data_IF_970852341780
#
_entry.id   IF_970852341780
#
_cell.length_a   1.000
_cell.length_b   1.000
_cell.length_c   1.000
_cell.angle_alpha   90.00
_cell.angle_beta   90.00
_cell.angle_gamma   90.00
#
_symmetry.space_group_name_H-M   'P 1'
#
loop_
_entity.id
_entity.type
_entity.pdbx_description
1 polymer ?
#
# COMPACT_ATOMS: atom_id res chain seq x y z
N UNK A 1 10.86 -2.42 18.34
CA UNK A 1 10.20 -2.62 17.18
C UNK A 1 8.81 -3.12 17.03
N UNK A 2 7.99 -2.27 17.06
CA UNK A 2 6.58 -2.74 16.99
C UNK A 2 5.92 -3.46 15.94
N UNK A 3 4.70 -3.99 15.38
CA UNK A 3 4.56 -4.63 14.10
C UNK A 3 4.00 -3.55 13.02
N UNK A 4 3.95 -2.38 13.54
CA UNK A 4 3.55 -1.51 12.61
C UNK A 4 4.45 -0.27 11.79
N UNK A 5 5.52 -0.26 12.99
CA UNK A 5 6.52 -0.21 11.75
C UNK A 5 7.23 -0.37 10.76
N UNK A 6 7.07 -2.21 10.88
CA UNK A 6 7.37 -3.00 9.56
C UNK A 6 6.28 -2.69 8.30
N UNK A 7 5.16 -2.36 8.75
CA UNK A 7 4.46 -1.82 7.28
C UNK A 7 4.48 -0.87 7.09
N UNK A 8 4.88 0.19 7.32
CA UNK A 8 5.51 1.65 7.58
C UNK A 8 6.85 1.47 6.60
N UNK A 9 7.38 0.69 6.84
CA UNK A 9 8.66 0.42 6.50
C UNK A 9 8.91 0.25 5.55
N UNK A 10 8.00 -0.87 5.17
CA UNK A 10 7.87 -1.77 4.20
C UNK A 10 7.20 -1.03 3.19
N UNK A 11 6.35 -0.07 3.31
CA UNK A 11 5.31 0.51 2.27
C UNK A 11 5.91 0.94 1.36
N UNK A 12 6.94 1.49 0.87
CA UNK A 12 7.44 1.38 -0.54
C UNK A 12 7.88 0.71 -1.07
N UNK A 13 8.43 -0.88 -0.73
CA UNK A 13 8.47 -1.98 -1.38
C UNK A 13 7.01 -2.63 -2.02
N UNK A 14 5.84 -2.30 -0.76
CA UNK A 14 4.47 -3.28 -1.67
C UNK A 14 4.12 -2.40 -2.57
N UNK A 15 4.54 -0.66 -3.24
CA UNK A 15 4.02 -0.10 -3.74
C UNK A 15 4.73 -0.04 -4.94
N UNK A 16 5.95 -0.27 -4.83
CA UNK A 16 6.90 0.20 -5.89
C UNK A 16 6.91 -0.46 -7.37
N UNK A 17 7.33 0.31 -8.33
CA UNK A 17 6.90 -0.16 -9.49
C UNK A 17 7.33 -1.10 -9.88
N UNK A 18 7.06 -2.05 -10.88
CA UNK A 18 7.83 -3.29 -11.20
C UNK A 18 8.11 -2.87 -12.59
N UNK A 19 9.80 -3.43 -13.21
CA UNK A 19 10.12 -3.19 -14.61
C UNK A 19 9.36 -3.77 -15.94
N UNK A 20 8.63 -2.83 -16.69
CA UNK A 20 7.97 -3.12 -17.67
C UNK A 20 8.54 -3.43 -18.95
N UNK A 21 8.15 -4.38 -19.38
CA UNK A 21 8.92 -4.83 -20.91
C UNK A 21 7.30 -4.71 -22.10
N UNK A 22 7.42 -3.62 -23.08
CA UNK A 22 6.56 -3.78 -23.97
C UNK A 22 6.87 -4.03 -25.51
N UNK A 23 6.22 -4.42 -26.16
CA UNK A 23 6.04 -4.68 -27.62
C UNK A 23 5.21 -3.93 -28.57
N UNK A 24 5.43 -2.95 -28.65
CA UNK A 24 4.93 -1.65 -30.00
C UNK A 24 4.65 -2.61 -31.04
N UNK A 25 3.61 -2.00 -31.49
CA UNK A 25 2.69 -2.01 -32.81
C UNK A 25 3.96 -1.69 -34.21
N UNK A 26 4.49 -2.90 -34.63
CA UNK A 26 5.67 -2.89 -35.61
C UNK A 26 6.90 -3.27 -34.78
N UNK A 27 7.34 -3.81 -34.50
CA UNK A 27 8.64 -4.36 -33.62
C UNK A 27 8.48 -5.74 -33.10
N UNK A 28 9.07 -6.50 -32.89
CA UNK A 28 9.08 -7.46 -32.64
C UNK A 28 9.72 -8.25 -31.47
N UNK A 29 10.30 -7.41 -31.11
CA UNK A 29 11.83 -7.35 -29.80
C UNK A 29 10.70 -6.53 -28.89
N UNK A 30 10.85 -7.28 -27.67
CA UNK A 30 10.50 -6.56 -26.00
C UNK A 30 11.21 -5.63 -25.88
N UNK A 31 10.96 -4.66 -25.49
CA UNK A 31 12.25 -2.92 -25.15
C UNK A 31 11.58 -2.98 -23.61
N UNK A 32 12.63 -2.58 -22.62
CA UNK A 32 11.99 -2.12 -21.59
C UNK A 32 11.42 -0.71 -21.80
N UNK A 33 10.31 -0.53 -20.71
CA UNK A 33 9.33 0.91 -20.95
C UNK A 33 8.74 1.27 -19.73
N UNK A 34 8.02 2.45 -20.14
CA UNK A 34 7.54 2.86 -18.49
C UNK A 34 5.91 2.81 -18.44
N UNK A 35 5.41 3.10 -17.48
CA UNK A 35 3.60 2.82 -17.79
C UNK A 35 3.58 4.35 -18.63
N UNK A 36 3.91 5.29 -18.49
CA UNK A 36 3.35 6.20 -19.67
C UNK A 36 3.33 5.82 -20.95
N UNK A 37 4.44 4.71 -21.24
CA UNK A 37 4.40 4.37 -22.54
C UNK A 37 3.26 3.25 -23.48
N UNK A 38 2.32 2.84 -22.60
CA UNK A 38 1.09 1.91 -22.44
C UNK A 38 -0.28 2.40 -21.76
N UNK A 39 -0.01 3.42 -21.26
CA UNK A 39 -1.54 4.09 -19.71
C UNK A 39 -0.90 4.94 -20.46
N UNK A 40 -2.63 5.07 -21.37
CA UNK A 40 -3.30 6.14 -21.75
C UNK A 40 -4.34 6.47 -21.14
N UNK A 41 -4.42 7.47 -20.53
CA UNK A 41 -5.55 8.62 -19.79
C UNK A 41 -6.00 7.26 -18.71
N UNK A 42 -4.87 6.64 -17.76
CA UNK A 42 -5.43 5.60 -16.84
C UNK A 42 -6.25 4.71 -17.37
N UNK A 43 -6.01 3.75 -18.70
CA UNK A 43 -6.30 2.97 -19.34
C UNK A 43 -4.93 2.38 -20.41
N UNK A 44 -4.80 1.12 -19.64
CA UNK A 44 -4.18 0.38 -20.99
C UNK A 44 -4.21 0.82 -22.45
N UNK A 45 -3.45 0.92 -23.52
CA UNK A 45 -3.45 1.45 -24.62
C UNK A 45 -3.62 -0.08 -25.53
N UNK A 46 -4.61 -0.32 -26.23
CA UNK A 46 -5.25 -1.68 -27.16
C UNK A 46 -3.56 -1.69 -27.88
N UNK A 47 -3.23 -0.95 -28.94
CA UNK A 47 -2.22 -0.87 -29.31
C UNK A 47 -0.64 -1.69 -28.80
N UNK A 48 -0.81 -1.86 -27.67
CA UNK A 48 1.15 -2.03 -26.98
C UNK A 48 0.20 -3.39 -26.12
N UNK A 49 1.50 -4.41 -26.18
CA UNK A 49 1.44 -5.56 -25.45
C UNK A 49 2.63 -5.34 -24.20
N UNK A 50 2.01 -5.19 -23.37
CA UNK A 50 2.92 -5.29 -22.18
C UNK A 50 3.42 -5.88 -21.42
N UNK A 51 4.02 -6.56 -20.26
CA UNK A 51 4.28 -7.93 -19.51
C UNK A 51 5.37 -6.96 -18.15
N UNK A 52 5.01 -7.44 -17.21
CA UNK A 52 6.27 -7.35 -15.86
C UNK A 52 7.29 -8.44 -16.52
N UNK A 53 8.32 -7.94 -16.45
CA UNK A 53 10.16 -8.56 -16.30
C UNK A 53 9.95 -8.66 -14.91
N UNK A 54 10.13 -10.35 -15.06
CA UNK A 54 9.86 -11.18 -13.51
C UNK A 54 11.54 -11.72 -13.60
N UNK A 55 12.19 -11.39 -14.12
CA UNK A 55 13.99 -11.56 -14.04
C UNK A 55 14.32 -10.39 -13.94
N UNK A 56 14.23 -9.45 -13.44
CA UNK A 56 14.68 -8.12 -12.75
C UNK A 56 14.51 -7.99 -11.26
N UNK A 57 15.93 -8.28 -10.79
CA UNK A 57 15.40 -8.15 -9.30
C UNK A 57 14.58 -6.96 -8.39
N UNK A 58 14.15 -6.36 -9.36
CA UNK A 58 13.16 -4.62 -9.02
C UNK A 58 11.85 -4.80 -9.13
N UNK A 59 11.70 -6.24 -9.93
CA UNK A 59 10.17 -6.56 -9.99
C UNK A 59 9.71 -7.68 -8.75
N UNK A 60 9.00 -6.85 -8.23
CA UNK A 60 8.33 -7.60 -6.92
C UNK A 60 7.13 -8.49 -7.09
N UNK A 61 6.65 -8.94 -6.46
CA UNK A 61 4.92 -9.40 -6.41
C UNK A 61 4.53 -8.41 -5.07
N UNK A 62 3.82 -7.44 -5.34
CA UNK A 62 3.45 -6.41 -4.33
C UNK A 62 1.82 -6.28 -4.67
N UNK A 63 1.58 -5.07 -3.72
CA UNK A 63 0.54 -4.63 -4.01
C UNK A 63 0.03 -3.58 -5.09
N UNK A 64 0.72 -3.16 -5.94
CA UNK A 64 0.12 -2.32 -7.02
C UNK A 64 -0.26 -3.90 -8.36
N UNK A 65 0.93 -4.73 -8.38
CA UNK A 65 0.11 -6.07 -8.98
C UNK A 65 -1.43 -6.61 -8.37
N UNK A 66 -1.49 -6.54 -7.29
CA UNK A 66 -2.71 -6.95 -6.54
C UNK A 66 -3.53 -6.11 -6.59
N UNK A 67 -3.85 -5.31 -6.84
CA UNK A 67 -4.48 -4.44 -6.64
C UNK A 67 -4.58 -3.23 -7.87
N UNK A 68 -4.17 -3.98 -9.20
CA UNK A 68 -4.37 -3.70 -10.71
C UNK A 68 -4.26 -2.15 -10.75
N UNK A 69 -2.95 -1.62 -10.13
CA UNK A 69 -3.05 -0.14 -9.89
C UNK A 69 -1.66 -0.02 -11.04
N UNK A 70 -1.55 -0.79 -11.89
CA UNK A 70 -0.66 -0.41 -13.15
C UNK A 70 -0.48 0.91 -14.06
N UNK A 71 -2.05 1.06 -14.00
CA UNK A 71 -2.43 2.30 -14.97
C UNK A 71 -3.12 3.40 -13.95
N UNK A 72 -3.34 3.09 -12.77
CA UNK A 72 -3.98 4.05 -11.66
C UNK A 72 -3.10 5.28 -11.87
N UNK A 73 -3.94 6.47 -10.91
CA UNK A 73 -3.54 7.35 -10.86
C UNK A 73 -2.23 7.73 -10.34
N UNK A 74 -1.65 8.58 -9.51
CA UNK A 74 -0.67 8.73 -8.98
C UNK A 74 -1.22 8.63 -7.29
N UNK A 75 -2.26 9.70 -7.26
CA UNK A 75 -3.20 9.80 -6.49
C UNK A 75 -3.85 9.20 -5.87
N UNK A 76 -4.46 7.84 -6.56
CA UNK A 76 -4.88 6.57 -5.78
C UNK A 76 -3.38 5.94 -5.03
N UNK A 77 -2.44 5.64 -5.59
CA UNK A 77 -1.19 5.08 -4.39
C UNK A 77 -1.05 6.30 -3.30
N UNK A 78 -0.98 7.10 -3.62
CA UNK A 78 -0.85 8.19 -2.28
C UNK A 78 -1.62 8.06 -1.48
N UNK A 79 -3.18 7.83 -1.76
CA UNK A 79 -3.95 7.79 -0.38
C UNK A 79 -3.82 6.78 0.19
N UNK A 80 -3.15 5.91 -0.44
CA UNK A 80 -2.72 4.36 0.71
C UNK A 80 -2.35 4.78 1.06
N UNK A 81 -0.75 5.78 1.22
CA UNK A 81 0.50 6.10 2.03
C UNK A 81 -0.57 7.23 3.44
N UNK A 82 -1.54 8.17 2.84
CA UNK A 82 -1.94 8.91 3.25
C UNK A 82 -3.22 8.52 4.46
N UNK A 83 -3.45 7.35 3.77
CA UNK A 83 -4.90 6.84 5.06
C UNK A 83 -3.94 6.45 6.09
N UNK A 84 -2.89 6.06 6.36
CA UNK A 84 -2.20 5.63 7.40
C UNK A 84 -1.92 6.74 8.00
N UNK A 85 -1.26 7.98 7.75
CA UNK A 85 -0.71 9.27 8.20
C UNK A 85 -2.03 9.96 8.54
N UNK A 86 -3.11 10.06 8.52
CA UNK A 86 -4.49 10.54 8.74
C UNK A 86 -4.88 9.67 9.79
N UNK A 87 -4.70 8.24 10.03
CA UNK A 87 -5.40 7.46 11.14
C UNK A 87 -4.46 7.69 12.63
N UNK A 88 -3.17 7.84 12.05
CA UNK A 88 -2.21 8.76 13.03
C UNK A 88 -2.34 10.14 13.81
N UNK A 89 -2.78 10.87 12.59
CA UNK A 89 -2.74 12.21 13.30
C UNK A 89 -4.35 12.48 14.41
N UNK A 90 -5.10 11.89 13.61
CA UNK A 90 -6.26 11.93 14.70
C UNK A 90 -6.26 11.31 15.97
N UNK A 91 -5.65 9.94 15.77
CA UNK A 91 -4.99 9.42 16.99
C UNK A 91 -4.56 10.19 18.04
N UNK A 92 -3.34 10.48 17.64
CA UNK A 92 -1.80 11.35 18.49
C UNK A 92 -2.89 12.94 18.97
N UNK A 93 -4.14 13.27 18.60
CA UNK A 93 -4.62 14.47 19.13
C UNK A 93 -5.16 13.88 20.62
N UNK A 94 -6.25 12.93 20.36
CA UNK A 94 -6.80 12.67 21.41
C UNK A 94 -6.27 11.13 22.83
N UNK A 95 -5.71 10.09 22.04
CA UNK A 95 -5.12 9.41 22.98
C UNK A 95 -4.33 9.85 24.06
N UNK A 96 -3.04 10.92 24.20
CA UNK A 96 -2.37 11.32 25.11
C UNK A 96 -3.43 11.34 26.50
N UNK A 97 -4.65 11.90 25.97
CA UNK A 97 -5.50 12.69 27.33
C UNK A 97 -6.05 11.28 27.92
N UNK A 98 -6.10 10.00 26.97
CA UNK A 98 -6.80 8.85 27.42
C UNK A 98 -6.50 8.04 27.77
N UNK A 99 -4.69 8.16 27.83
CA UNK A 99 -4.11 7.29 28.43
C UNK A 99 -3.31 7.40 29.70
N UNK A 100 -3.71 8.82 29.84
CA UNK A 100 -3.58 9.61 31.48
C UNK A 100 -4.81 8.72 32.23
N UNK A 101 -5.75 8.52 32.13
CA UNK A 101 -6.93 8.20 33.07
C UNK A 101 -7.28 6.96 32.99
N UNK A 102 -6.76 5.85 32.53
CA UNK A 102 -6.87 4.77 31.92
C UNK A 102 -5.42 3.92 32.40
N UNK A 103 -5.52 2.68 32.73
CA UNK A 103 -4.42 1.88 32.43
C UNK A 103 -3.53 1.63 30.92
N UNK A 104 -2.86 2.54 30.65
CA UNK A 104 -2.15 1.98 29.60
C UNK A 104 -1.68 0.60 29.12
N UNK A 105 -1.37 -0.53 29.66
CA UNK A 105 -1.37 -1.65 29.45
C UNK A 105 -2.58 -2.21 28.80
N UNK A 106 -3.79 -2.17 29.34
CA UNK A 106 -5.18 -2.26 28.57
C UNK A 106 -5.18 -2.01 27.59
N UNK A 107 -4.72 -0.56 27.07
CA UNK A 107 -4.97 0.08 25.46
C UNK A 107 -3.63 -0.82 24.69
N UNK A 108 -2.39 -0.88 25.29
CA UNK A 108 -1.85 -1.56 24.52
C UNK A 108 -1.89 -3.20 24.23
N UNK A 109 -2.47 -3.96 25.10
CA UNK A 109 -3.18 -4.99 24.95
C UNK A 109 -4.19 -4.92 23.75
N UNK A 110 -5.17 -4.61 23.88
CA UNK A 110 -5.80 -3.89 22.72
C UNK A 110 -5.79 -3.43 21.59
N UNK A 111 -4.55 -2.79 21.51
CA UNK A 111 -3.58 -2.20 20.36
C UNK A 111 -3.42 -3.65 19.22
N UNK A 112 -2.22 -4.37 20.14
CA UNK A 112 -1.96 -5.81 19.89
C UNK A 112 -2.60 -6.27 18.70
N UNK A 113 -4.15 -6.80 19.96
CA UNK A 113 -4.79 -7.40 19.43
C UNK A 113 -5.49 -7.16 18.20
N UNK A 114 -5.93 -6.21 18.10
CA UNK A 114 -6.74 -5.36 17.10
C UNK A 114 -5.72 -5.03 15.49
N UNK A 115 -4.53 -4.89 15.38
CA UNK A 115 -3.58 -5.12 14.49
C UNK A 115 -3.10 -6.49 14.61
N UNK A 116 -3.40 -7.35 14.74
CA UNK A 116 -3.23 -8.48 14.65
C UNK A 116 -4.41 -9.07 13.46
N UNK A 117 -5.41 -8.55 14.18
CA UNK A 117 -6.97 -8.60 13.38
C UNK A 117 -6.47 -8.20 11.81
N UNK A 118 -6.54 -6.82 12.18
CA UNK A 118 -6.09 -5.69 10.33
C UNK A 118 -5.29 -6.17 9.56
N UNK A 119 -4.01 -6.82 10.07
CA UNK A 119 -2.90 -7.98 9.57
C UNK A 119 -3.17 -8.81 8.77
N UNK A 120 -4.27 -9.41 9.57
CA UNK A 120 -5.21 -10.55 8.74
C UNK A 120 -5.96 -10.62 7.94
N UNK A 121 -6.52 -9.59 8.04
CA UNK A 121 -7.59 -9.01 6.85
C UNK A 121 -6.73 -8.58 5.33
N UNK A 122 -5.45 -8.04 5.87
CA UNK A 122 -4.42 -7.18 4.52
C UNK A 122 -3.99 -8.24 3.62
N UNK A 123 -4.03 -9.11 4.64
CA UNK A 123 -3.59 -10.70 3.91
C UNK A 123 -4.64 -11.33 3.01
N UNK A 124 -5.53 -11.16 3.14
CA UNK A 124 -6.99 -11.09 2.44
C UNK A 124 -7.49 -10.34 0.91
N UNK A 125 -6.99 -8.86 1.83
CA UNK A 125 -7.70 -7.84 1.33
C UNK A 125 -6.93 -8.15 -0.63
N UNK A 126 -8.39 -7.84 -1.15
CA UNK A 126 -8.20 -7.67 -3.11
C UNK A 126 -8.53 -6.57 -3.29
N UNK A 127 -9.55 -5.75 -2.51
CA UNK A 127 -10.21 -4.65 -2.61
C UNK A 127 -9.35 -3.13 -2.41
N UNK A 128 -9.13 -2.56 -3.44
CA UNK A 128 -8.22 -1.14 -3.30
C UNK A 128 -9.19 -0.41 -1.52
N UNK A 129 -10.61 0.09 -1.54
CA UNK A 129 -11.22 0.48 -0.75
C UNK A 129 -10.57 -0.31 1.04
N UNK A 130 -11.16 -1.48 0.98
CA UNK A 130 -10.71 -2.65 2.28
C UNK A 130 -9.23 -2.23 2.31
N UNK A 131 -8.53 -2.10 1.44
CA UNK A 131 -7.17 -2.02 1.66
C UNK A 131 -6.86 -0.05 2.42
N UNK A 132 -7.33 0.61 1.87
CA UNK A 132 -7.14 2.02 2.67
C UNK A 132 -8.11 1.91 4.03
N UNK A 133 -8.89 1.42 4.05
CA UNK A 133 -9.64 1.10 5.22
C UNK A 133 -9.01 0.49 6.40
N UNK A 134 -8.24 -0.70 6.01
CA UNK A 134 -7.60 -1.71 7.24
C UNK A 134 -6.15 -0.57 7.45
N UNK A 135 -5.80 0.23 6.16
CA UNK A 135 -4.26 1.18 6.64
C UNK A 135 -4.67 2.63 7.76
N UNK A 136 -5.67 3.04 7.21
CA UNK A 136 -6.10 3.58 8.04
C UNK A 136 -6.77 3.57 9.70
N UNK A 137 -7.04 2.16 9.90
CA UNK A 137 -7.98 2.02 11.17
C UNK A 137 -6.33 1.47 12.10
N UNK A 138 -5.32 1.05 11.07
CA UNK A 138 -3.83 0.43 11.95
C UNK A 138 -3.27 1.87 11.61
N UNK A 139 -3.52 3.09 11.30
CA UNK A 139 -3.17 3.91 11.84
C UNK A 139 -3.72 4.74 13.22
N UNK A 140 -4.91 4.71 13.19
CA UNK A 140 -5.11 4.89 14.52
C UNK A 140 -4.72 4.27 15.79
N UNK A 141 -4.21 3.33 15.49
CA UNK A 141 -4.19 2.16 16.73
C UNK A 141 -1.98 2.22 17.40
N UNK A 142 -1.58 3.08 16.06
CA UNK A 142 -0.46 3.47 16.34
C UNK A 142 0.14 4.42 17.48
N UNK A 143 -0.20 5.50 17.83
CA UNK A 143 -0.39 6.04 18.89
C UNK A 143 -0.77 5.77 20.71
N UNK A 144 -1.11 4.61 20.40
CA UNK A 144 -1.58 3.77 21.64
C UNK A 144 -0.49 2.53 21.86
N UNK A 145 0.39 2.74 21.12
CA UNK A 145 2.01 2.30 21.51
C UNK A 145 3.41 2.75 22.31
N UNK A 146 3.21 4.58 22.04
CA UNK A 146 4.25 5.33 23.04
C UNK A 146 3.58 5.55 24.18
#
# INVERSE_FOLDING_TARGET
MTGCDFVYQNLAYMIQEPVYQCKFSGSEEWQTCTEADFCGNMITQPDVEWKIDWNDRRSIHNWRERLDLTCASKFRIDVLIWAWFIGIAITALWVPRLADKKSRKLYQGFSVGFDFCMYTILLFAESYALMVFVLFCMGLTNPLRV
#
